data_IF_664380919987
#
_entry.id   IF_664380919987
#
_cell.length_a   1.000
_cell.length_b   1.000
_cell.length_c   1.000
_cell.angle_alpha   90.00
_cell.angle_beta   90.00
_cell.angle_gamma   90.00
#
_symmetry.space_group_name_H-M   'P 1'
#
loop_
_entity.id
_entity.type
_entity.pdbx_description
1 polymer ?
#
# COMPACT_ATOMS: atom_id res chain seq x y z
N UNK A 1 -10.46 4.21 -21.53
CA UNK A 1 -9.56 3.75 -20.95
C UNK A 1 -9.56 3.80 -19.39
N UNK A 2 -8.90 3.19 -18.60
CA UNK A 2 -9.38 2.65 -17.59
C UNK A 2 -8.30 2.80 -16.58
N UNK A 3 -7.48 3.83 -16.27
CA UNK A 3 -6.79 3.54 -15.30
C UNK A 3 -7.10 2.54 -14.08
N UNK A 4 -7.74 2.34 -13.29
CA UNK A 4 -7.71 1.08 -12.49
C UNK A 4 -7.90 -0.15 -12.99
N UNK A 5 -8.34 -0.46 -14.38
CA UNK A 5 -7.79 -1.80 -14.41
C UNK A 5 -6.23 -1.67 -14.31
N UNK A 6 -5.39 -1.21 -15.30
CA UNK A 6 -3.93 -0.99 -15.02
C UNK A 6 -3.73 -0.70 -13.98
N UNK A 7 -4.10 -0.32 -12.84
CA UNK A 7 -3.49 -0.19 -11.53
C UNK A 7 -3.81 -1.92 -10.74
N UNK A 8 -4.73 -2.03 -11.29
CA UNK A 8 -5.13 -3.43 -10.64
C UNK A 8 -4.13 -4.14 -10.82
N UNK A 9 -3.64 -4.59 -12.52
CA UNK A 9 -2.92 -5.20 -12.97
C UNK A 9 -1.58 -4.89 -12.19
N UNK A 10 -1.42 -4.16 -11.86
CA UNK A 10 -0.01 -3.86 -11.01
C UNK A 10 -0.23 -4.10 -9.65
N UNK A 11 -1.36 -4.28 -8.62
CA UNK A 11 -1.17 -4.71 -7.65
C UNK A 11 -1.39 -6.23 -7.74
N UNK A 12 -1.69 -6.59 -8.84
CA UNK A 12 -2.16 -7.97 -9.12
C UNK A 12 -0.71 -9.04 -9.72
N UNK A 13 0.24 -7.94 -10.13
CA UNK A 13 1.56 -8.72 -9.95
C UNK A 13 2.59 -8.63 -9.18
N UNK A 14 2.16 -8.14 -7.83
CA UNK A 14 2.82 -8.73 -6.98
C UNK A 14 2.15 -8.70 -5.43
N UNK A 15 2.73 -9.54 -5.16
CA UNK A 15 1.83 -10.60 -4.25
C UNK A 15 2.05 -9.43 -2.60
N UNK A 16 3.55 -9.01 -2.78
CA UNK A 16 3.31 -8.44 -1.53
C UNK A 16 2.37 -6.55 -1.53
N UNK A 17 2.77 -6.26 -3.04
CA UNK A 17 1.82 -5.03 -2.93
C UNK A 17 0.34 -5.11 -2.61
N UNK A 18 -0.47 -6.28 -3.31
CA UNK A 18 -1.77 -6.86 -2.82
C UNK A 18 -2.02 -6.71 -1.15
N UNK A 19 -0.75 -7.42 -1.00
CA UNK A 19 -0.77 -7.86 0.52
C UNK A 19 -0.74 -6.75 1.75
N UNK A 20 0.14 -5.34 1.32
CA UNK A 20 0.36 -4.08 1.87
C UNK A 20 -1.08 -3.24 1.55
N UNK A 21 -1.88 -3.62 0.35
CA UNK A 21 -2.58 -2.27 -0.31
C UNK A 21 -3.94 -3.04 0.78
N UNK A 22 -4.03 -4.53 0.97
CA UNK A 22 -5.13 -5.00 1.21
C UNK A 22 -5.07 -4.60 3.09
N UNK A 23 -4.28 -4.97 3.89
CA UNK A 23 -3.43 -4.59 4.93
C UNK A 23 -4.21 -3.24 4.97
N UNK A 24 -3.87 -2.02 4.75
CA UNK A 24 -3.96 -0.55 5.01
C UNK A 24 -5.63 -0.50 4.86
N UNK A 25 -5.80 -1.37 3.77
CA UNK A 25 -7.81 -0.94 3.52
C UNK A 25 -7.94 -0.98 5.11
N UNK A 26 -7.74 -2.11 5.40
CA UNK A 26 -8.36 -2.62 7.11
C UNK A 26 -8.15 -0.71 8.18
N UNK A 27 -7.00 -0.42 8.34
CA UNK A 27 -6.82 0.24 9.19
C UNK A 27 -5.66 1.16 8.82
N UNK A 28 -5.16 2.33 9.09
CA UNK A 28 -3.57 3.00 8.48
C UNK A 28 -2.61 2.42 9.61
N UNK A 29 -1.75 2.08 9.12
CA UNK A 29 -0.54 1.24 10.37
C UNK A 29 0.30 1.76 9.69
N UNK A 30 1.82 1.63 10.49
CA UNK A 30 3.24 1.81 10.50
C UNK A 30 3.97 0.81 9.62
N UNK A 31 4.67 1.07 9.01
CA UNK A 31 5.35 0.04 7.89
C UNK A 31 5.57 -1.24 9.00
N UNK A 32 6.21 -0.81 10.10
CA UNK A 32 6.81 -1.84 11.19
C UNK A 32 5.15 -3.03 11.20
N UNK A 33 4.48 -2.66 11.72
CA UNK A 33 2.89 -3.48 11.77
C UNK A 33 2.51 -3.77 10.60
N UNK A 34 2.61 -3.73 9.55
CA UNK A 34 2.32 -4.27 8.28
C UNK A 34 3.29 -5.40 7.84
N UNK A 35 4.79 -4.74 7.85
CA UNK A 35 5.71 -5.94 8.00
C UNK A 35 5.12 -7.44 9.00
N UNK A 36 4.83 -7.45 10.00
CA UNK A 36 4.31 -7.88 11.20
C UNK A 36 3.00 -9.38 10.80
N UNK A 37 2.22 -8.21 10.33
CA UNK A 37 0.98 -8.71 9.63
C UNK A 37 1.23 -9.81 8.44
N UNK A 38 1.93 -9.42 7.34
CA UNK A 38 1.65 -10.17 6.60
C UNK A 38 3.51 -10.79 6.40
N UNK A 39 4.30 -10.91 7.73
CA UNK A 39 4.74 -11.41 7.60
C UNK A 39 6.10 -11.47 6.49
N UNK A 40 6.98 -10.22 6.48
CA UNK A 40 7.63 -9.65 5.34
C UNK A 40 8.50 -9.10 5.94
N UNK A 41 9.67 -8.92 5.66
CA UNK A 41 11.06 -8.34 6.20
C UNK A 41 10.79 -6.69 5.30
N UNK A 42 11.33 -5.96 6.42
CA UNK A 42 10.96 -4.48 6.38
C UNK A 42 11.14 -4.24 4.87
N UNK A 43 12.13 -4.07 4.36
CA UNK A 43 12.86 -3.98 2.83
C UNK A 43 11.86 -4.26 2.19
N UNK A 44 11.35 -4.95 1.84
CA UNK A 44 10.42 -5.42 1.11
C UNK A 44 9.19 -4.55 0.97
N UNK A 45 8.49 -4.38 2.52
CA UNK A 45 7.41 -3.76 2.30
C UNK A 45 7.63 -2.33 2.32
N UNK A 46 9.00 -1.60 2.56
CA UNK A 46 9.09 -0.04 2.00
C UNK A 46 9.39 0.02 0.66
N UNK A 47 9.57 -0.93 0.12
CA UNK A 47 9.80 -1.13 -1.20
C UNK A 47 8.39 -0.77 -1.88
N UNK A 48 7.20 -1.87 -1.42
CA UNK A 48 6.04 -1.83 -1.93
C UNK A 48 5.35 -0.73 -1.37
N UNK A 49 5.46 -0.07 -0.49
CA UNK A 49 4.85 1.20 0.45
C UNK A 49 5.49 2.47 -1.45
N UNK A 50 6.42 2.27 -1.05
CA UNK A 50 7.42 3.20 -1.89
C UNK A 50 6.20 3.05 -3.45
N UNK A 51 6.50 2.12 -4.23
CA UNK A 51 5.86 1.95 -5.50
C UNK A 51 4.34 1.95 -5.52
N UNK A 52 3.55 1.93 -3.98
CA UNK A 52 2.47 2.22 -4.15
C UNK A 52 1.83 3.87 -4.16
N UNK A 53 2.43 4.24 -3.04
CA UNK A 53 3.14 5.86 -3.22
C UNK A 53 2.75 6.37 -4.30
N UNK A 54 4.27 5.86 -5.01
CA UNK A 54 4.25 6.42 -6.56
C UNK A 54 2.88 6.24 -7.31
N UNK A 55 1.87 5.42 -7.05
CA UNK A 55 0.93 5.48 -7.76
C UNK A 55 -0.20 5.75 -7.29
N UNK A 56 -0.24 6.47 -5.94
CA UNK A 56 -1.35 7.16 -5.52
C UNK A 56 -2.28 6.34 -5.38
N UNK A 57 -1.67 5.25 -4.52
CA UNK A 57 -2.70 4.25 -4.12
C UNK A 57 -2.73 4.19 -2.23
N UNK A 58 -1.67 4.30 -2.18
CA UNK A 58 -1.00 4.63 -0.48
C UNK A 58 -0.77 6.31 -0.32
N UNK A 59 -0.78 6.52 1.20
CA UNK A 59 -0.52 8.13 1.34
C UNK A 59 0.56 8.01 2.59
N UNK A 60 1.60 8.48 2.62
CA UNK A 60 1.92 9.12 4.36
C UNK A 60 1.49 10.08 4.71
N UNK A 61 1.11 9.51 6.01
CA UNK A 61 -0.35 10.28 6.95
C UNK A 61 0.61 11.43 7.48
N UNK A 62 1.71 10.83 8.04
CA UNK A 62 3.05 11.72 9.24
C UNK A 62 4.10 12.45 7.90
N UNK A 63 3.94 12.50 7.13
CA UNK A 63 5.23 13.35 5.95
C UNK A 63 6.06 13.83 7.11
N UNK A 64 5.64 14.83 7.73
CA UNK A 64 7.07 15.33 8.71
C UNK A 64 7.78 14.70 9.58
N UNK A 65 7.61 13.24 10.18
CA UNK A 65 8.16 12.45 10.82
C UNK A 65 8.87 11.30 9.85
N UNK A 66 10.29 11.23 10.42
CA UNK A 66 11.49 10.99 10.09
C UNK A 66 10.86 9.47 10.38
N UNK A 67 11.07 8.77 11.68
CA UNK A 67 10.71 7.49 11.82
C UNK A 67 9.12 7.76 12.23
N UNK A 68 8.55 6.07 12.33
CA UNK A 68 7.58 5.99 12.57
C UNK A 68 5.83 6.50 12.02
N UNK A 69 6.65 6.72 10.31
CA UNK A 69 5.48 7.10 9.59
C UNK A 69 4.27 6.23 9.41
N UNK A 70 3.48 6.94 9.56
CA UNK A 70 1.77 6.17 9.56
C UNK A 70 1.75 6.15 8.12
N UNK A 71 1.00 4.95 7.48
CA UNK A 71 0.64 5.36 6.01
C UNK A 71 -0.83 4.95 6.16
N UNK A 72 -1.97 5.17 5.07
CA UNK A 72 -3.18 4.88 4.49
C UNK A 72 -3.56 4.54 3.40
N UNK A 73 -4.43 3.86 2.76
CA UNK A 73 -4.79 3.64 1.64
C UNK A 73 -5.83 5.19 1.02
N UNK A 74 -5.66 5.30 -0.08
CA UNK A 74 -6.57 6.32 -0.47
C UNK A 74 -7.53 5.87 -1.29
N UNK A 75 -8.54 6.82 -1.44
CA UNK A 75 -9.51 6.66 -2.39
C UNK A 75 -9.68 5.82 -3.65
N UNK A 76 -8.44 6.21 -4.36
CA UNK A 76 -7.77 5.42 -5.74
C UNK A 76 -7.27 3.92 -5.02
N UNK A 77 -6.65 3.70 -3.92
CA UNK A 77 -6.27 2.55 -3.58
C UNK A 77 -7.35 1.11 -3.16
N UNK A 78 -8.66 2.03 -2.91
CA UNK A 78 -9.87 1.39 -2.54
C UNK A 78 -10.78 1.03 -3.80
N UNK A 79 -10.67 2.06 -4.62
CA UNK A 79 -10.89 1.63 -5.94
C UNK A 79 -10.50 0.73 -7.24
N UNK A 80 -9.03 0.80 -6.30
CA UNK A 80 -8.19 -0.50 -7.44
C UNK A 80 -8.49 -1.60 -6.85
N UNK A 81 -8.72 -2.09 -5.79
CA UNK A 81 -9.16 -3.58 -4.77
C UNK A 81 -10.25 -4.20 -4.78
N UNK A 82 -11.29 -2.53 -5.21
CA UNK A 82 -12.50 -3.81 -5.18
C UNK A 82 -12.62 -4.34 -6.89
N UNK A 83 -11.66 -3.49 -8.06
CA UNK A 83 -11.91 -3.49 -9.16
C UNK A 83 -10.92 -5.65 -9.43
N UNK A 84 -11.87 -6.39 -9.57
CA UNK A 84 -11.34 -7.83 -9.93
C UNK A 84 -11.37 -7.84 -11.59
#
# INVERSE_FOLDING_TARGET
MNEIRQLSAFILTSKIRRKVLQTLAKKDMRQIEIAKIIKEKQPNISKALYELEKKNLVICLTPEKKAWKVYGITELGKQTLKNK
#
